data_IF_756929919784
#
_entry.id   IF_756929919784
#
_cell.length_a   1.000
_cell.length_b   1.000
_cell.length_c   1.000
_cell.angle_alpha   90.00
_cell.angle_beta   90.00
_cell.angle_gamma   90.00
#
_symmetry.space_group_name_H-M   'P 1'
#
loop_
_entity.id
_entity.type
_entity.pdbx_description
1 polymer ?
#
# COMPACT_ATOMS: atom_id res chain seq x y z
N UNK A 1 54.91 -15.07 -1.67
CA UNK A 1 55.23 -13.97 -0.66
C UNK A 1 55.02 -14.95 0.60
N UNK A 2 55.52 -15.04 1.57
CA UNK A 2 55.28 -15.86 2.37
C UNK A 2 55.20 -15.18 3.90
N UNK A 3 54.02 -15.06 4.58
CA UNK A 3 53.51 -14.29 6.08
C UNK A 3 54.68 -14.99 6.90
N UNK A 4 55.31 -13.84 7.64
CA UNK A 4 56.12 -14.59 8.74
C UNK A 4 55.33 -14.38 9.82
N UNK A 5 55.75 -15.22 10.92
CA UNK A 5 54.52 -15.52 11.90
C UNK A 5 54.93 -14.06 13.05
N UNK A 6 55.71 -13.34 12.56
CA UNK A 6 55.86 -12.11 13.23
C UNK A 6 55.30 -10.93 12.66
N UNK A 7 54.53 -10.81 11.83
CA UNK A 7 53.68 -10.08 11.23
C UNK A 7 51.64 -10.57 11.70
N UNK A 8 51.78 -11.87 11.82
CA UNK A 8 50.45 -12.76 12.28
C UNK A 8 50.32 -12.03 13.62
N UNK A 9 51.09 -11.70 14.80
CA UNK A 9 51.42 -11.00 15.96
C UNK A 9 51.11 -9.69 16.02
N UNK A 10 51.70 -8.85 15.21
CA UNK A 10 51.19 -7.97 14.92
C UNK A 10 49.68 -7.31 14.79
N UNK A 11 49.55 -7.86 13.41
CA UNK A 11 47.95 -7.71 13.38
C UNK A 11 47.12 -8.18 14.49
N UNK A 12 47.35 -8.97 15.21
CA UNK A 12 46.39 -9.16 16.79
C UNK A 12 46.78 -8.10 17.59
N UNK A 13 47.59 -7.89 17.34
CA UNK A 13 48.11 -6.62 18.91
C UNK A 13 47.50 -5.41 18.23
N UNK A 14 47.07 -4.70 16.86
CA UNK A 14 46.36 -4.10 16.04
C UNK A 14 44.65 -4.36 16.37
N UNK A 15 44.28 -5.68 16.14
CA UNK A 15 43.14 -5.81 15.80
C UNK A 15 42.29 -5.49 17.75
N UNK A 16 43.56 -6.52 18.53
CA UNK A 16 42.78 -5.92 20.02
C UNK A 16 42.67 -4.14 20.64
N UNK A 17 43.42 -3.73 19.65
CA UNK A 17 43.43 -2.21 19.86
C UNK A 17 41.90 -1.68 19.41
N UNK A 18 41.78 -2.25 18.48
CA UNK A 18 40.32 -1.81 17.72
C UNK A 18 39.52 -1.88 18.11
N UNK A 19 39.29 -3.64 19.14
CA UNK A 19 37.90 -3.89 19.92
C UNK A 19 37.66 -3.00 21.12
N UNK A 20 39.13 -2.98 22.17
CA UNK A 20 38.82 -1.60 22.82
C UNK A 20 38.11 -0.24 22.54
N UNK A 21 38.56 0.10 21.73
CA UNK A 21 38.24 1.77 21.64
C UNK A 21 36.85 1.45 20.88
N UNK A 22 36.52 0.57 19.98
CA UNK A 22 34.94 0.32 19.76
C UNK A 22 34.06 -0.29 21.18
N UNK A 23 34.19 -0.67 21.75
CA UNK A 23 33.66 -0.91 22.82
C UNK A 23 33.52 -0.29 24.26
N UNK A 24 34.99 0.71 24.34
CA UNK A 24 34.75 1.70 25.24
C UNK A 24 33.67 3.40 24.15
N UNK A 25 33.36 3.20 23.09
CA UNK A 25 32.39 4.58 22.68
C UNK A 25 31.56 4.06 22.64
N UNK A 26 31.11 2.74 22.52
CA UNK A 26 29.71 2.29 22.32
C UNK A 26 29.26 2.63 24.04
N UNK A 27 30.05 2.18 25.32
CA UNK A 27 29.86 2.22 26.83
C UNK A 27 29.71 3.56 26.57
N UNK A 28 30.51 5.08 26.41
CA UNK A 28 30.04 6.04 26.70
C UNK A 28 29.02 6.77 25.82
N UNK A 29 28.37 6.61 24.64
CA UNK A 29 27.13 6.92 24.04
C UNK A 29 26.05 6.17 24.55
N UNK A 30 25.87 4.68 25.44
CA UNK A 30 24.92 4.34 26.19
C UNK A 30 25.03 5.22 26.92
N UNK A 31 25.54 5.41 28.03
CA UNK A 31 25.63 6.53 29.44
C UNK A 31 24.60 7.99 29.00
N UNK A 32 25.23 8.51 27.80
CA UNK A 32 24.81 9.93 27.89
C UNK A 32 23.37 9.75 27.08
N UNK A 33 22.40 8.39 26.93
CA UNK A 33 21.50 8.27 26.84
C UNK A 33 20.68 8.45 28.03
N UNK A 34 21.18 7.36 28.71
CA UNK A 34 20.53 7.57 30.24
C UNK A 34 19.86 8.66 31.22
N UNK A 35 20.66 10.36 30.81
CA UNK A 35 20.72 11.03 31.79
C UNK A 35 19.70 12.35 31.35
N UNK A 36 18.96 12.09 30.38
CA UNK A 36 17.89 13.35 29.62
C UNK A 36 16.37 13.24 29.42
N UNK A 37 16.10 11.97 30.85
CA UNK A 37 14.58 12.01 30.73
C UNK A 37 13.64 12.33 32.36
N UNK A 38 14.23 13.66 32.39
CA UNK A 38 13.72 13.94 33.99
C UNK A 38 13.25 15.83 33.20
N UNK A 39 12.12 15.65 33.23
CA UNK A 39 10.78 17.19 32.54
C UNK A 39 11.16 17.67 31.47
N UNK A 40 10.00 16.77 30.52
CA UNK A 40 9.09 17.01 29.60
C UNK A 40 7.60 17.53 29.82
N UNK A 41 7.08 18.88 30.75
CA UNK A 41 5.60 18.74 30.83
C UNK A 41 4.69 18.37 29.75
N UNK A 42 3.89 17.79 30.09
CA UNK A 42 3.04 17.19 29.41
C UNK A 42 2.18 18.13 28.63
N UNK A 43 2.42 18.35 27.42
CA UNK A 43 1.49 19.31 26.33
C UNK A 43 0.09 18.41 26.13
N UNK A 44 -0.69 19.13 27.26
CA UNK A 44 -2.24 19.53 27.18
C UNK A 44 -2.46 18.87 25.62
N UNK A 45 -2.97 17.72 25.49
CA UNK A 45 -3.77 17.27 24.16
C UNK A 45 -5.24 17.95 24.76
N UNK A 46 -5.80 18.94 23.37
CA UNK A 46 -7.28 18.89 23.81
C UNK A 46 -8.18 18.02 24.12
N UNK A 47 -8.95 17.91 25.10
CA UNK A 47 -9.79 16.96 25.34
C UNK A 47 -10.84 17.20 24.12
N UNK A 48 -11.14 15.75 23.59
CA UNK A 48 -12.32 15.81 22.74
C UNK A 48 -13.54 16.38 23.42
N UNK A 49 -14.40 16.98 23.29
CA UNK A 49 -15.64 17.23 23.70
C UNK A 49 -16.40 16.15 23.46
N UNK A 50 -17.09 15.36 24.23
CA UNK A 50 -18.78 14.82 24.69
C UNK A 50 -19.88 14.98 23.23
N UNK A 51 -19.85 13.87 23.60
CA UNK A 51 -22.24 13.29 23.24
C UNK A 51 -22.40 14.44 22.19
N UNK A 52 -23.13 14.02 21.24
CA UNK A 52 -23.88 14.10 20.29
C UNK A 52 -25.01 13.05 20.38
N UNK A 53 -26.17 13.33 20.81
CA UNK A 53 -27.38 12.08 21.18
C UNK A 53 -27.47 11.72 19.76
N UNK A 54 -27.44 10.84 19.39
CA UNK A 54 -28.26 10.04 17.99
C UNK A 54 -29.40 10.35 18.07
N UNK A 55 -29.86 11.28 16.79
CA UNK A 55 -30.77 11.84 16.22
C UNK A 55 -31.67 10.30 15.06
N UNK A 56 -32.88 9.58 15.53
CA UNK A 56 -33.47 8.51 15.04
C UNK A 56 -33.64 8.71 13.87
N UNK A 57 -33.18 7.71 13.12
CA UNK A 57 -33.57 7.66 11.42
C UNK A 57 -34.91 7.30 11.32
N UNK A 58 -35.57 7.36 10.52
CA UNK A 58 -37.61 7.26 10.23
C UNK A 58 -36.78 5.29 9.42
N UNK A 59 -37.76 4.99 9.82
CA UNK A 59 -38.00 3.04 9.40
C UNK A 59 -38.21 3.50 8.22
N UNK A 60 -37.51 2.65 7.24
CA UNK A 60 -37.02 2.17 5.85
C UNK A 60 -38.14 1.11 5.02
N UNK A 61 -39.28 1.15 4.42
CA UNK A 61 -40.00 -0.08 4.43
C UNK A 61 -39.45 -1.43 3.79
N UNK A 62 -39.56 -2.28 4.61
CA UNK A 62 -38.85 -4.07 4.11
C UNK A 62 -39.55 -4.28 2.64
N UNK A 63 -37.61 -4.59 1.80
CA UNK A 63 -38.34 -4.61 0.64
C UNK A 63 -38.63 -6.45 0.12
N UNK A 64 -39.55 -6.34 -0.69
CA UNK A 64 -39.77 -8.23 -0.65
C UNK A 64 -38.65 -8.72 -1.71
N UNK A 65 -38.38 -9.78 -0.87
CA UNK A 65 -37.33 -10.72 -1.06
C UNK A 65 -37.24 -11.30 -2.73
N UNK A 66 -36.31 -11.40 -3.49
CA UNK A 66 -36.40 -11.64 -4.27
C UNK A 66 -36.00 -12.78 -4.88
N UNK A 67 -36.85 -13.92 -6.08
CA UNK A 67 -36.74 -15.32 -6.15
C UNK A 67 -34.84 -15.69 -6.57
N UNK A 68 -34.66 -16.85 -5.69
CA UNK A 68 -32.90 -17.29 -6.10
C UNK A 68 -32.89 -17.63 -7.58
N UNK A 69 -31.93 -17.41 -8.03
CA UNK A 69 -31.38 -18.51 -9.51
C UNK A 69 -31.57 -19.55 -9.59
N UNK A 70 -31.92 -20.47 -10.17
CA UNK A 70 -31.38 -22.21 -10.48
C UNK A 70 -30.06 -21.86 -10.81
N UNK A 71 -29.34 -22.99 -10.53
CA UNK A 71 -28.25 -23.41 -11.46
C UNK A 71 -27.96 -24.07 -12.69
N UNK A 72 -27.62 -23.52 -13.85
CA UNK A 72 -27.45 -24.65 -14.60
C UNK A 72 -25.81 -24.71 -15.18
N UNK A 73 -25.05 -25.86 -15.15
CA UNK A 73 -23.93 -26.04 -15.22
C UNK A 73 -23.44 -26.82 -16.90
N UNK A 74 -22.82 -25.90 -17.74
CA UNK A 74 -22.45 -26.40 -18.68
C UNK A 74 -21.41 -25.45 -18.96
N UNK A 75 -20.33 -25.14 -19.60
CA UNK A 75 -19.42 -26.56 -20.03
C UNK A 75 -19.12 -25.80 -21.32
N UNK A 76 -17.88 -25.34 -22.21
CA UNK A 76 -17.20 -25.63 -23.35
C UNK A 76 -15.90 -24.30 -23.21
N UNK A 77 -14.85 -24.65 -23.55
CA UNK A 77 -14.06 -24.71 -24.42
C UNK A 77 -13.84 -23.89 -25.87
N UNK A 78 -13.63 -23.05 -26.48
CA UNK A 78 -12.64 -23.22 -27.08
C UNK A 78 -12.99 -22.10 -28.16
N UNK A 79 -11.32 -21.52 -28.83
CA UNK A 79 -10.79 -20.54 -29.23
C UNK A 79 -11.55 -20.26 -30.61
N UNK A 80 -11.62 -18.52 -31.05
CA UNK A 80 -11.42 -18.20 -32.05
C UNK A 80 -11.25 -16.71 -32.60
N UNK A 81 -9.84 -16.09 -32.83
CA UNK A 81 -10.69 -14.83 -33.61
C UNK A 81 -10.70 -15.30 -34.92
N UNK A 82 -11.00 -14.64 -36.23
CA UNK A 82 -10.26 -13.15 -36.58
C UNK A 82 -10.79 -12.23 -36.96
N UNK A 83 -10.64 -11.17 -37.50
CA UNK A 83 -10.99 -9.81 -38.17
C UNK A 83 -11.45 -8.76 -37.82
N UNK A 84 -10.28 -7.79 -38.02
CA UNK A 84 -9.86 -7.07 -39.14
C UNK A 84 -11.16 -5.90 -39.79
N UNK A 85 -11.02 -4.64 -39.71
CA UNK A 85 -12.05 -3.86 -39.94
C UNK A 85 -12.05 -2.76 -40.31
N UNK A 86 -11.19 -2.03 -41.75
CA UNK A 86 -10.74 -0.74 -41.51
C UNK A 86 -11.64 0.24 -42.46
N UNK A 87 -11.90 1.73 -42.69
CA UNK A 87 -11.96 2.96 -42.98
C UNK A 87 -13.00 3.78 -42.38
N UNK A 88 -12.23 4.86 -42.76
CA UNK A 88 -12.77 6.46 -42.75
C UNK A 88 -11.86 7.26 -42.61
N UNK A 89 -10.60 7.91 -43.40
CA UNK A 89 -10.21 9.49 -42.97
C UNK A 89 -11.26 10.30 -44.27
N UNK A 90 -11.24 11.15 -43.38
CA UNK A 90 -11.71 12.53 -44.16
C UNK A 90 -10.87 13.65 -44.37
N UNK A 91 -10.41 13.64 -45.35
CA UNK A 91 -9.69 14.97 -45.97
C UNK A 91 -10.26 16.18 -45.11
N UNK A 92 -9.38 16.96 -45.01
CA UNK A 92 -9.19 18.30 -44.90
C UNK A 92 -7.66 19.35 -45.09
N UNK A 93 -7.97 20.23 -46.06
CA UNK A 93 -6.76 21.07 -46.47
C UNK A 93 -6.30 21.86 -45.52
N UNK A 94 -4.62 22.33 -45.48
CA UNK A 94 -3.95 22.71 -44.21
C UNK A 94 -3.68 24.40 -44.96
N UNK A 95 -4.11 25.15 -44.68
CA UNK A 95 -4.06 26.93 -44.81
C UNK A 95 -2.41 27.17 -43.91
N UNK A 96 -1.59 27.31 -45.12
CA UNK A 96 -0.43 28.15 -44.44
C UNK A 96 -0.31 29.58 -44.36
N UNK A 97 0.22 29.52 -42.92
CA UNK A 97 0.69 30.73 -42.85
C UNK A 97 2.03 30.67 -41.45
N UNK A 98 2.68 30.74 -42.20
CA UNK A 98 4.86 31.09 -41.69
C UNK A 98 4.94 31.76 -40.93
N UNK A 99 5.53 32.08 -39.71
CA UNK A 99 5.61 32.66 -38.60
C UNK A 99 6.71 32.20 -38.07
N UNK A 100 8.21 32.52 -38.83
CA UNK A 100 9.35 31.86 -38.36
C UNK A 100 9.94 32.68 -36.80
N UNK A 101 9.83 31.65 -35.78
CA UNK A 101 10.58 31.51 -34.46
C UNK A 101 11.62 30.67 -34.20
N UNK A 102 12.15 31.61 -34.03
CA UNK A 102 14.04 30.74 -33.22
C UNK A 102 13.88 29.28 -33.04
N UNK A 103 15.17 28.49 -33.70
CA UNK A 103 15.05 27.01 -33.21
C UNK A 103 15.57 27.21 -32.00
N UNK A 104 14.62 27.06 -31.03
CA UNK A 104 14.91 27.01 -29.35
C UNK A 104 14.89 25.46 -29.33
N UNK A 105 16.19 24.80 -28.95
CA UNK A 105 16.37 23.85 -29.02
C UNK A 105 15.18 22.84 -27.67
N UNK A 106 14.26 21.92 -29.06
CA UNK A 106 13.20 21.27 -28.58
C UNK A 106 13.46 20.36 -27.36
N UNK A 107 13.50 20.72 -26.59
CA UNK A 107 13.65 18.87 -25.49
C UNK A 107 12.27 18.15 -25.18
N UNK A 108 12.59 17.10 -26.39
CA UNK A 108 11.60 16.30 -26.60
C UNK A 108 11.51 15.36 -25.22
N UNK A 109 10.46 16.12 -24.30
CA UNK A 109 9.47 15.71 -23.28
C UNK A 109 9.28 14.25 -23.74
N UNK A 110 9.75 13.07 -22.53
CA UNK A 110 9.85 12.27 -22.65
C UNK A 110 8.40 11.69 -22.45
N UNK A 111 7.52 10.40 -23.36
CA UNK A 111 6.29 10.33 -23.33
C UNK A 111 5.83 10.27 -21.79
N UNK A 112 4.30 10.71 -21.36
CA UNK A 112 3.71 10.40 -19.93
C UNK A 112 4.11 8.99 -19.45
N UNK A 113 4.38 8.90 -18.36
CA UNK A 113 4.33 7.72 -17.84
C UNK A 113 3.15 6.90 -17.94
N UNK A 114 2.36 5.65 -18.20
CA UNK A 114 1.05 5.53 -18.34
C UNK A 114 0.77 4.97 -16.79
N UNK A 115 0.13 6.09 -16.32
CA UNK A 115 -0.98 5.45 -15.18
C UNK A 115 -1.75 4.39 -14.79
N UNK A 116 -1.78 3.91 -14.13
CA UNK A 116 -2.79 2.98 -13.73
C UNK A 116 -4.17 2.89 -14.03
N UNK A 117 -5.11 2.79 -14.38
CA UNK A 117 -6.61 2.79 -14.46
C UNK A 117 -7.20 2.32 -13.34
N UNK A 118 -7.86 3.51 -12.33
CA UNK A 118 -8.47 2.52 -11.15
C UNK A 118 -10.08 3.37 -11.11
N UNK A 119 -10.50 3.71 -12.23
CA UNK A 119 -11.49 4.56 -12.23
C UNK A 119 -13.09 3.58 -11.83
N UNK A 120 -12.99 2.05 -12.35
CA UNK A 120 -14.22 1.50 -11.88
C UNK A 120 -13.99 0.86 -9.88
N UNK A 121 -13.10 1.31 -9.63
CA UNK A 121 -13.09 1.01 -8.38
C UNK A 121 -13.06 2.22 -7.52
N UNK A 122 -12.70 3.48 -8.18
CA UNK A 122 -13.09 4.93 -7.11
C UNK A 122 -14.38 4.81 -7.34
N UNK A 123 -15.29 4.39 -8.16
CA UNK A 123 -16.85 4.46 -8.15
C UNK A 123 -17.58 4.58 -6.59
N UNK A 124 -16.75 3.49 -5.52
CA UNK A 124 -16.96 2.94 -4.66
C UNK A 124 -16.22 3.38 -3.94
N UNK A 125 -14.68 4.08 -4.10
CA UNK A 125 -13.62 3.80 -3.21
C UNK A 125 -12.64 4.80 -3.50
N UNK A 126 -13.82 5.95 -3.31
CA UNK A 126 -13.02 7.58 -3.76
C UNK A 126 -12.13 7.57 -2.71
N UNK A 127 -12.67 7.28 -1.46
CA UNK A 127 -11.36 7.88 -0.50
C UNK A 127 -9.76 6.71 -0.70
N UNK A 128 -9.69 5.89 -1.90
CA UNK A 128 -8.17 5.79 -2.04
C UNK A 128 -7.39 6.74 -3.31
N UNK A 129 -8.31 7.58 -3.84
CA UNK A 129 -8.05 8.17 -4.67
C UNK A 129 -6.79 9.62 -4.54
N UNK A 130 -6.89 9.50 -3.23
CA UNK A 130 -5.95 10.38 -2.65
C UNK A 130 -4.95 10.17 -1.73
N UNK A 131 -5.13 8.11 -1.64
CA UNK A 131 -4.60 7.87 0.00
C UNK A 131 -3.14 7.27 -0.91
N UNK A 132 -1.93 7.48 0.03
CA UNK A 132 -0.77 7.68 -0.27
C UNK A 132 -0.17 6.39 -0.83
N UNK A 133 -0.56 5.12 -0.25
CA UNK A 133 -0.48 4.03 -1.38
C UNK A 133 -0.81 3.47 -2.63
N UNK A 134 -2.16 4.19 -2.94
CA UNK A 134 -3.04 3.62 -3.97
C UNK A 134 -1.99 5.00 -5.11
N UNK A 135 -1.97 5.95 -5.05
CA UNK A 135 -1.32 7.15 -5.41
C UNK A 135 -0.07 6.76 -6.37
N UNK A 136 0.55 5.96 -5.11
CA UNK A 136 2.01 5.63 -5.59
C UNK A 136 1.96 4.61 -6.08
N UNK A 137 1.30 3.64 -6.26
CA UNK A 137 1.26 2.39 -6.88
C UNK A 137 0.57 2.79 -8.05
N UNK A 138 -0.38 2.89 -8.32
CA UNK A 138 -1.21 3.88 -9.77
C UNK A 138 0.06 4.53 -10.28
N UNK A 139 0.99 5.87 -10.08
CA UNK A 139 2.05 6.04 -10.90
C UNK A 139 3.07 5.64 -11.49
N UNK A 140 3.62 3.92 -10.51
CA UNK A 140 3.83 3.09 -11.33
C UNK A 140 3.40 2.01 -12.26
N UNK A 141 2.06 2.43 -12.43
CA UNK A 141 0.80 1.43 -13.39
C UNK A 141 0.77 0.06 -12.81
N UNK A 142 0.65 0.58 -11.33
CA UNK A 142 0.29 -0.22 -10.49
C UNK A 142 -0.92 -0.58 -10.04
N UNK A 143 -2.21 -0.72 -10.67
CA UNK A 143 -3.35 -0.65 -9.92
C UNK A 143 -4.44 -1.92 -8.74
N UNK A 144 -5.34 -1.30 -8.45
CA UNK A 144 -5.55 -1.97 -7.46
C UNK A 144 -6.06 -3.28 -7.52
N UNK A 145 -6.79 -3.76 -9.09
CA UNK A 145 -6.92 -5.21 -9.36
C UNK A 145 -5.16 -5.96 -9.16
N UNK A 146 -4.42 -5.34 -9.74
CA UNK A 146 -2.39 -5.96 -9.03
C UNK A 146 -2.49 -6.72 -7.78
N UNK A 147 -2.85 -6.10 -7.04
CA UNK A 147 -3.28 -6.56 -5.53
C UNK A 147 -4.92 -7.52 -5.04
N UNK A 148 -5.68 -6.58 -5.30
CA UNK A 148 -7.07 -7.06 -5.24
C UNK A 148 -7.72 -7.99 -6.32
N UNK A 149 -7.55 -8.59 -7.25
CA UNK A 149 -8.03 -9.12 -8.53
C UNK A 149 -8.71 -8.65 -8.85
N UNK A 150 -9.31 -9.16 -9.86
CA UNK A 150 -10.19 -8.35 -11.24
C UNK A 150 -11.46 -8.19 -10.25
N UNK A 151 -11.91 -8.77 -9.15
CA UNK A 151 -12.95 -8.04 -8.17
C UNK A 151 -14.68 -8.15 -9.40
N UNK A 152 -14.88 -8.70 -10.59
CA UNK A 152 -16.08 -8.21 -11.27
C UNK A 152 -17.09 -8.03 -10.52
N UNK A 153 -17.47 -9.44 -9.92
CA UNK A 153 -18.42 -9.20 -8.84
C UNK A 153 -18.64 -8.51 -7.98
N UNK A 154 -17.44 -8.12 -7.32
CA UNK A 154 -17.79 -7.21 -6.20
C UNK A 154 -17.63 -5.80 -6.93
N UNK A 155 -17.47 -5.64 -7.91
CA UNK A 155 -17.66 -3.95 -8.43
C UNK A 155 -18.96 -4.05 -9.29
N UNK A 156 -19.47 -5.27 -9.67
CA UNK A 156 -21.29 -5.16 -10.32
C UNK A 156 -22.16 -5.29 -8.62
N UNK A 157 -21.80 -5.19 -7.46
CA UNK A 157 -22.70 -5.47 -6.44
C UNK A 157 -22.88 -4.46 -5.70
N UNK A 158 -23.91 -3.79 -5.96
CA UNK A 158 -24.29 -2.30 -5.36
C UNK A 158 -24.85 -2.60 -3.47
N UNK A 159 -24.41 -4.15 -3.57
CA UNK A 159 -25.37 -4.26 -2.00
C UNK A 159 -23.89 -4.44 -1.26
N UNK A 160 -22.64 -4.15 -1.43
CA UNK A 160 -21.48 -4.81 -0.46
C UNK A 160 -21.34 -5.92 -0.05
N UNK A 161 -22.02 -6.88 -0.17
CA UNK A 161 -21.95 -8.04 0.49
C UNK A 161 -21.21 -8.77 -0.45
N UNK A 162 -20.58 -8.55 -1.51
CA UNK A 162 -19.73 -9.49 -2.22
C UNK A 162 -18.41 -9.15 -1.79
N UNK A 163 -16.87 -9.96 -2.07
CA UNK A 163 -15.70 -9.85 -1.36
C UNK A 163 -14.93 -9.25 -2.65
N UNK A 164 -14.00 -8.29 -2.34
CA UNK A 164 -13.48 -8.70 -3.64
C UNK A 164 -12.34 -9.57 -3.68
N UNK A 165 -11.81 -10.26 -4.90
CA UNK A 165 -11.42 -11.60 -5.15
C UNK A 165 -10.10 -11.97 -4.18
N UNK A 166 -9.06 -10.67 -3.85
CA UNK A 166 -8.06 -10.67 -2.93
C UNK A 166 -8.41 -10.23 -1.76
N UNK A 167 -8.80 -10.47 -0.86
CA UNK A 167 -8.48 -9.77 0.38
C UNK A 167 -6.75 -9.91 1.72
N UNK A 168 -6.51 -8.74 1.89
CA UNK A 168 -5.29 -9.33 2.72
C UNK A 168 -5.49 -9.98 4.21
N UNK A 169 -5.31 -10.81 4.79
CA UNK A 169 -5.20 -11.11 6.86
C UNK A 169 -3.83 -9.93 6.95
N UNK A 170 -3.73 -9.37 8.27
CA UNK A 170 -2.91 -8.92 8.59
C UNK A 170 -1.30 -9.73 8.28
N UNK A 171 -1.41 -10.69 8.43
CA UNK A 171 -0.08 -11.96 8.42
C UNK A 171 0.15 -11.76 7.19
N UNK A 172 -0.57 -11.92 5.87
CA UNK A 172 -0.05 -11.87 4.41
C UNK A 172 0.39 -10.82 4.18
N UNK A 173 -0.42 -9.25 4.71
CA UNK A 173 0.09 -8.41 4.08
C UNK A 173 1.69 -7.66 3.63
N UNK A 174 2.21 -8.21 4.63
CA UNK A 174 4.23 -7.92 4.27
C UNK A 174 4.68 -9.24 3.26
N UNK A 175 3.90 -10.30 2.97
CA UNK A 175 4.21 -11.67 2.05
C UNK A 175 3.37 -10.90 0.68
N UNK A 176 2.83 -10.47 0.62
CA UNK A 176 2.30 -9.71 -0.91
C UNK A 176 2.73 -8.90 -1.30
N UNK A 177 3.23 -7.88 0.01
CA UNK A 177 4.28 -6.50 -0.59
C UNK A 177 5.49 -7.10 -1.07
N UNK A 178 6.07 -8.25 -0.39
CA UNK A 178 7.48 -8.59 -1.28
C UNK A 178 7.57 -9.08 -2.73
N UNK A 179 6.16 -9.00 -3.05
CA UNK A 179 5.83 -9.90 -4.42
C UNK A 179 6.55 -8.85 -5.44
N UNK A 180 6.48 -7.43 -5.30
CA UNK A 180 7.24 -6.41 -5.46
C UNK A 180 8.36 -5.55 -5.40
N UNK A 181 8.46 -5.66 -3.56
CA UNK A 181 8.99 -5.26 -2.92
C UNK A 181 10.23 -6.54 -2.44
N UNK A 182 11.24 -6.62 -2.99
CA UNK A 182 11.78 -8.14 -2.39
C UNK A 182 13.05 -7.22 -1.71
N UNK A 183 13.58 -6.51 -1.63
CA UNK A 183 14.74 -5.77 -0.93
C UNK A 183 14.31 -5.83 0.67
N UNK A 184 15.73 -6.74 1.41
CA UNK A 184 15.29 -6.71 2.54
C UNK A 184 14.50 -5.48 3.36
N UNK A 185 13.61 -5.76 3.81
CA UNK A 185 12.89 -4.68 4.69
C UNK A 185 13.98 -3.32 5.63
N UNK A 186 14.65 -3.88 6.29
CA UNK A 186 15.47 -3.18 6.42
C UNK A 186 16.49 -2.14 5.36
N UNK A 187 16.36 -2.03 4.21
CA UNK A 187 16.72 -0.66 3.13
C UNK A 187 15.31 -0.17 3.49
N UNK A 188 14.55 0.25 3.89
CA UNK A 188 13.00 0.81 3.94
C UNK A 188 12.88 1.38 5.55
N UNK A 189 13.58 0.82 6.52
CA UNK A 189 14.05 1.33 7.52
C UNK A 189 15.29 2.10 7.77
N UNK A 190 16.22 2.49 6.55
CA UNK A 190 17.66 2.96 6.52
C UNK A 190 17.48 4.50 5.97
N UNK A 191 16.39 4.95 5.71
CA UNK A 191 16.15 6.53 6.26
C UNK A 191 16.22 6.66 7.52
N UNK A 192 17.90 6.69 7.81
CA UNK A 192 18.44 7.14 9.30
C UNK A 192 18.55 8.14 9.93
N UNK A 193 17.34 7.48 10.52
CA UNK A 193 17.19 8.13 11.97
C UNK A 193 16.50 7.00 13.36
N UNK A 194 16.25 6.09 13.42
CA UNK A 194 15.78 4.91 14.07
C UNK A 194 16.17 3.29 14.17
N UNK A 195 16.89 2.89 13.24
CA UNK A 195 17.32 1.39 13.37
C UNK A 195 18.68 0.84 12.79
N UNK A 196 19.83 1.17 13.63
CA UNK A 196 21.01 0.36 13.57
C UNK A 196 21.62 -0.09 14.68
N UNK A 197 20.77 -0.04 15.52
CA UNK A 197 20.80 -0.56 17.12
C UNK A 197 19.79 -0.77 18.41
N UNK A 198 18.51 -0.29 17.90
CA UNK A 198 17.41 -0.66 18.84
C UNK A 198 16.95 -2.03 18.55
N UNK A 199 16.94 -3.09 19.23
CA UNK A 199 15.73 -4.10 18.86
C UNK A 199 14.63 -3.89 19.13
N UNK A 200 13.92 -3.83 18.02
CA UNK A 200 12.52 -3.72 17.70
C UNK A 200 11.67 -4.66 18.90
N UNK A 201 11.04 -3.70 19.89
CA UNK A 201 9.89 -4.21 20.43
C UNK A 201 8.60 -5.39 20.00
N UNK A 202 8.17 -5.99 21.07
CA UNK A 202 6.84 -6.70 20.27
C UNK A 202 5.88 -6.29 19.60
N UNK A 203 5.51 -5.03 20.12
CA UNK A 203 4.72 -4.40 19.01
C UNK A 203 4.74 -3.51 18.15
N UNK A 204 6.16 -3.39 17.78
CA UNK A 204 7.13 -2.48 16.64
C UNK A 204 7.13 -4.12 15.42
N UNK A 205 7.43 -5.38 16.19
CA UNK A 205 7.25 -6.61 14.94
C UNK A 205 6.02 -6.49 14.75
N UNK A 206 5.32 -6.41 15.51
CA UNK A 206 3.51 -6.91 14.77
C UNK A 206 3.24 -5.65 13.83
N UNK A 207 3.53 -4.38 13.55
CA UNK A 207 2.95 -3.68 12.67
C UNK A 207 3.37 -4.36 11.04
N UNK A 208 2.84 -3.47 10.45
CA UNK A 208 2.83 -4.52 8.84
C UNK A 208 2.70 -2.88 8.12
N UNK A 209 3.39 -3.44 6.31
CA UNK A 209 3.72 -2.36 5.83
C UNK A 209 2.80 -0.80 5.70
N UNK A 210 1.41 -1.44 5.92
CA UNK A 210 0.04 -0.15 6.03
C UNK A 210 0.26 0.73 7.22
N UNK A 211 0.85 0.24 8.19
CA UNK A 211 0.35 0.73 9.54
C UNK A 211 1.77 2.17 9.43
N UNK A 212 2.21 2.35 8.96
CA UNK A 212 3.45 3.16 8.19
C UNK A 212 2.72 3.99 6.98
N UNK A 213 2.78 3.26 5.96
CA UNK A 213 3.15 3.82 4.37
C UNK A 213 1.59 4.16 3.59
N UNK A 214 0.59 4.01 4.84
CA UNK A 214 -0.47 4.33 3.92
C UNK A 214 -1.90 3.74 4.86
N UNK A 215 -2.71 4.56 5.39
CA UNK A 215 -4.08 3.88 5.88
C UNK A 215 -4.99 3.13 4.56
N UNK A 216 -4.50 2.20 4.34
CA UNK A 216 -4.69 1.35 2.61
C UNK A 216 -6.64 0.96 3.71
N UNK A 217 -7.11 1.45 4.35
CA UNK A 217 -8.49 0.60 4.87
C UNK A 217 -9.35 1.43 4.68
N UNK A 218 -10.75 0.69 3.93
CA UNK A 218 -12.13 1.51 4.20
C UNK A 218 -12.06 2.13 5.94
N UNK A 219 -11.99 2.95 6.38
CA UNK A 219 -12.52 4.01 7.71
C UNK A 219 -13.55 2.78 8.99
N UNK A 220 -14.64 3.03 7.89
CA UNK A 220 -16.27 2.44 8.33
C UNK A 220 -16.60 1.39 7.19
N UNK A 221 -16.47 0.17 7.90
CA UNK A 221 -17.06 -0.82 7.65
C UNK A 221 -18.81 -1.42 8.25
N UNK A 222 -19.99 -1.61 7.15
CA UNK A 222 -21.21 -1.97 7.52
C UNK A 222 -21.15 -3.75 7.26
N UNK A 223 -20.16 -3.87 6.39
CA UNK A 223 -19.93 -5.36 5.92
C UNK A 223 -18.85 -5.51 6.47
N UNK A 224 -18.67 -6.98 7.02
CA UNK A 224 -17.37 -7.47 7.42
C UNK A 224 -17.17 -8.87 6.81
N UNK A 225 -15.96 -9.37 6.54
CA UNK A 225 -15.80 -10.02 5.85
C UNK A 225 -14.42 -11.06 7.00
N UNK A 226 -14.49 -12.13 6.64
CA UNK A 226 -13.16 -13.32 6.64
C UNK A 226 -12.35 -12.96 5.61
N UNK A 227 -10.98 -12.77 6.21
CA UNK A 227 -10.00 -11.97 5.24
C UNK A 227 -9.30 -13.14 4.28
N UNK A 228 -9.60 -14.26 4.99
CA UNK A 228 -8.91 -15.48 4.78
C UNK A 228 -9.84 -16.38 3.96
N UNK A 229 -11.10 -16.28 3.82
CA UNK A 229 -11.65 -17.31 3.13
C UNK A 229 -12.98 -16.41 2.02
N UNK A 230 -12.89 -15.07 2.40
CA UNK A 230 -13.82 -14.07 1.53
C UNK A 230 -15.24 -14.11 2.14
N UNK A 231 -15.33 -14.92 3.04
CA UNK A 231 -17.39 -15.52 3.46
C UNK A 231 -17.17 -13.86 4.58
N UNK A 232 -18.83 -14.02 4.07
CA UNK A 232 -19.68 -12.63 5.39
C UNK A 232 -18.92 -13.61 6.64
N UNK A 233 -18.28 -12.24 7.42
CA UNK A 233 -18.72 -12.56 9.17
C UNK A 233 -19.90 -12.30 9.36
N UNK A 234 -20.72 -13.40 10.08
CA UNK A 234 -22.14 -12.67 10.27
C UNK A 234 -22.62 -11.44 10.68
N UNK A 235 -23.99 -11.26 9.78
CA UNK A 235 -23.96 -9.84 10.29
C UNK A 235 -24.10 -9.21 11.81
N UNK A 236 -23.76 -8.12 12.23
CA UNK A 236 -23.74 -7.47 13.35
C UNK A 236 -25.25 -7.91 14.04
N UNK A 237 -25.46 -8.32 15.13
CA UNK A 237 -27.35 -8.62 15.49
C UNK A 237 -27.67 -7.35 14.69
N UNK A 238 -28.80 -7.65 14.10
CA UNK A 238 -29.81 -6.59 13.06
C UNK A 238 -30.79 -6.09 14.70
N UNK A 239 -30.40 -6.65 16.12
CA UNK A 239 -31.49 -6.53 17.12
C UNK A 239 -31.00 -5.32 18.52
N UNK A 240 -29.85 -4.45 18.21
CA UNK A 240 -29.79 -3.93 19.31
C UNK A 240 -29.05 -2.22 18.98
#
# INVERSE_FOLDING_TARGET
MSITQRDIGAMATRLRGHVLTCVAACLAAAAVAAGGCENRPAAQQPRATENRPAAESPAVPEKPAAPAPDGSAAGNRAAAAPAAGAAGQDDAPPTAATTAASPGASSSAAPPRRVADNDRCHVCHVNFGEEVLSVSHAANNIGCERCHGPSDEHCSDEGNITAPDIMFAREKIGAACKECHPDPMERMVLDARYCLFVPLTAEEKAKVCTDCHGSHRANVRTVRWDKATGKLIEEPDADK
#
